data_IF_355686560755
#
_entry.id   IF_355686560755
#
_cell.length_a   1.000
_cell.length_b   1.000
_cell.length_c   1.000
_cell.angle_alpha   90.00
_cell.angle_beta   90.00
_cell.angle_gamma   90.00
#
_symmetry.space_group_name_H-M   'P 1'
#
loop_
_entity.id
_entity.type
_entity.pdbx_description
1 polymer ?
#
# COMPACT_ATOMS: atom_id res chain seq x y z
N UNK A 1 -19.43 -25.06 -3.96
CA UNK A 1 -21.35 -25.33 -3.89
C UNK A 1 -22.01 -24.88 -5.03
N UNK A 2 -21.49 -25.01 -6.02
CA UNK A 2 -22.67 -24.96 -7.22
C UNK A 2 -23.39 -26.85 -7.49
N UNK A 3 -22.91 -27.31 -6.58
CA UNK A 3 -23.38 -28.93 -6.96
C UNK A 3 -24.31 -29.51 -5.88
N UNK A 4 -24.84 -28.83 -4.73
CA UNK A 4 -25.78 -28.90 -3.93
C UNK A 4 -26.34 -27.49 -3.01
N UNK A 5 -27.25 -27.12 -3.72
CA UNK A 5 -27.81 -25.20 -3.57
C UNK A 5 -28.38 -25.39 -2.18
N UNK A 6 -28.97 -26.45 -1.94
CA UNK A 6 -30.79 -26.55 -1.24
C UNK A 6 -29.96 -27.40 0.23
N UNK A 7 -28.65 -27.78 0.45
CA UNK A 7 -28.57 -28.21 1.76
C UNK A 7 -28.44 -27.59 2.77
N UNK A 8 -28.69 -28.09 3.92
CA UNK A 8 -28.78 -27.35 5.27
C UNK A 8 -27.64 -27.04 5.74
N UNK A 9 -26.45 -27.48 5.43
CA UNK A 9 -24.99 -27.17 5.63
C UNK A 9 -24.47 -26.09 5.38
N UNK A 10 -25.26 -25.73 3.66
CA UNK A 10 -24.85 -24.54 2.73
C UNK A 10 -24.61 -23.01 3.65
N UNK A 11 -24.92 -23.04 4.58
CA UNK A 11 -24.65 -21.55 5.57
C UNK A 11 -23.45 -21.63 6.02
N UNK A 12 -23.72 -22.92 6.83
CA UNK A 12 -22.20 -23.29 7.82
C UNK A 12 -20.82 -23.12 7.08
N UNK A 13 -20.80 -23.87 5.95
CA UNK A 13 -20.21 -23.44 5.18
C UNK A 13 -19.88 -22.53 4.60
N UNK A 14 -20.18 -21.88 4.32
CA UNK A 14 -20.08 -20.16 4.09
C UNK A 14 -19.77 -19.47 4.78
N UNK A 15 -19.81 -19.22 6.45
CA UNK A 15 -20.00 -19.20 7.51
C UNK A 15 -17.87 -19.68 7.44
N UNK A 16 -17.89 -20.57 7.75
CA UNK A 16 -16.69 -21.53 7.98
C UNK A 16 -15.77 -20.79 6.44
N UNK A 17 -16.20 -20.48 5.30
CA UNK A 17 -15.13 -19.96 3.95
C UNK A 17 -14.93 -18.73 4.34
N UNK A 18 -15.76 -17.67 4.60
CA UNK A 18 -15.30 -16.59 5.06
C UNK A 18 -14.52 -16.33 6.91
N UNK A 19 -15.14 -17.33 7.28
CA UNK A 19 -13.64 -16.91 8.43
C UNK A 19 -12.21 -17.86 8.23
N UNK A 20 -11.93 -18.49 7.48
CA UNK A 20 -10.89 -18.95 6.48
C UNK A 20 -10.30 -17.43 5.79
N UNK A 21 -10.70 -17.19 5.17
CA UNK A 21 -10.77 -16.07 4.33
C UNK A 21 -10.31 -14.58 5.14
N UNK A 22 -11.22 -14.84 6.43
CA UNK A 22 -10.59 -13.08 6.75
C UNK A 22 -9.31 -14.13 8.06
N UNK A 23 -8.82 -15.10 8.20
CA UNK A 23 -7.75 -15.27 8.90
C UNK A 23 -6.33 -15.18 7.48
N UNK A 24 -6.78 -15.67 6.37
CA UNK A 24 -6.27 -15.32 5.09
C UNK A 24 -5.14 -14.34 5.12
N UNK A 25 -6.41 -13.02 4.80
CA UNK A 25 -6.53 -12.31 5.06
C UNK A 25 -5.45 -11.24 6.53
N UNK A 26 -5.64 -11.98 7.43
CA UNK A 26 -4.87 -11.20 8.83
C UNK A 26 -3.49 -11.88 8.86
N UNK A 27 -3.20 -13.11 8.50
CA UNK A 27 -1.92 -13.58 8.25
C UNK A 27 -0.73 -12.78 6.95
N UNK A 28 -1.68 -12.41 6.10
CA UNK A 28 -0.79 -11.53 4.57
C UNK A 28 -0.62 -10.41 5.19
N UNK A 29 -1.65 -9.87 5.60
CA UNK A 29 -1.65 -8.46 6.60
C UNK A 29 -0.39 -8.05 7.61
N UNK A 30 -0.31 -9.10 8.62
CA UNK A 30 0.97 -9.43 9.27
C UNK A 30 2.47 -9.37 9.51
N UNK A 31 2.21 -10.79 8.04
CA UNK A 31 3.23 -10.93 7.30
C UNK A 31 3.97 -9.25 6.30
N UNK A 32 3.21 -8.63 6.30
CA UNK A 32 3.71 -7.57 5.38
C UNK A 32 4.02 -6.42 6.04
N UNK A 33 3.22 -6.19 7.56
CA UNK A 33 3.48 -5.36 8.59
C UNK A 33 4.86 -5.74 8.97
N UNK A 34 5.38 -6.95 9.43
CA UNK A 34 6.71 -7.28 9.45
C UNK A 34 7.74 -7.17 8.86
N UNK A 35 7.78 -7.15 8.04
CA UNK A 35 8.76 -6.84 6.82
C UNK A 35 9.28 -5.14 7.32
N UNK A 36 8.00 -3.99 6.88
CA UNK A 36 7.69 -2.69 7.37
C UNK A 36 8.75 -2.83 8.95
N UNK A 37 8.57 -3.62 9.91
CA UNK A 37 8.59 -3.30 11.34
C UNK A 37 10.09 -3.61 11.56
N UNK A 38 10.47 -4.96 10.04
CA UNK A 38 11.64 -5.01 10.17
C UNK A 38 12.62 -4.11 9.16
N UNK A 39 12.13 -2.36 8.94
CA UNK A 39 12.54 -2.09 7.99
C UNK A 39 13.05 -2.58 7.02
N UNK A 40 12.63 -3.64 6.08
CA UNK A 40 12.88 -4.30 4.92
C UNK A 40 12.00 -3.73 3.98
N UNK A 41 12.13 -2.61 3.92
CA UNK A 41 10.98 -1.23 3.05
C UNK A 41 10.64 -2.03 1.88
N UNK A 42 12.06 -2.66 0.87
CA UNK A 42 11.60 -3.29 -0.44
C UNK A 42 10.83 -4.53 -0.38
N UNK A 43 10.80 -5.48 0.63
CA UNK A 43 9.77 -6.65 0.96
C UNK A 43 8.55 -5.93 0.91
N UNK A 44 8.23 -5.06 2.07
CA UNK A 44 7.24 -4.80 2.17
C UNK A 44 6.45 -4.31 1.52
N UNK A 45 7.15 -3.25 0.59
CA UNK A 45 6.01 -2.56 -0.60
C UNK A 45 5.26 -3.91 -1.50
N UNK A 46 6.58 -4.89 -1.57
CA UNK A 46 6.02 -6.00 -2.29
C UNK A 46 5.14 -6.57 -1.81
N UNK A 47 5.16 -6.87 -0.96
CA UNK A 47 4.19 -7.86 0.08
C UNK A 47 3.10 -6.82 0.42
N UNK A 48 2.90 -6.13 0.68
CA UNK A 48 1.86 -5.22 0.80
C UNK A 48 1.12 -4.60 -0.36
N UNK A 49 1.66 -4.49 -1.56
CA UNK A 49 0.97 -4.63 -3.19
C UNK A 49 0.41 -6.19 -3.34
N UNK A 50 0.79 -7.09 -2.91
CA UNK A 50 0.72 -8.55 -3.16
C UNK A 50 -0.67 -8.42 -2.17
N UNK A 51 -0.29 -8.43 -1.13
CA UNK A 51 -1.69 -8.11 -0.08
C UNK A 51 -2.80 -7.52 -0.46
N UNK A 52 -2.52 -6.54 -1.21
CA UNK A 52 -4.34 -5.54 -1.74
C UNK A 52 -4.65 -6.12 -3.05
N UNK A 53 -3.50 -6.71 -3.35
CA UNK A 53 -3.63 -7.33 -4.88
C UNK A 53 -5.06 -8.47 -4.38
N UNK A 54 -4.25 -9.46 -3.92
CA UNK A 54 -5.05 -11.11 -3.05
C UNK A 54 -6.12 -10.82 -2.95
N UNK A 55 -6.25 -9.81 -1.75
CA UNK A 55 -7.73 -8.87 -0.97
C UNK A 55 -7.86 -7.90 -1.14
N UNK A 56 -8.56 -6.98 -2.37
CA UNK A 56 -9.02 -6.21 -2.26
C UNK A 56 -10.13 -5.65 -1.60
N UNK A 57 -11.12 -6.53 -1.28
CA UNK A 57 -12.18 -5.95 -0.57
C UNK A 57 -11.78 -6.53 1.01
N UNK A 58 -10.38 -6.41 1.26
CA UNK A 58 -10.06 -6.45 2.76
C UNK A 58 -10.52 -5.00 3.33
N UNK A 59 -10.70 -5.04 5.22
CA UNK A 59 -11.23 -3.88 5.88
C UNK A 59 -10.02 -3.62 6.38
N UNK A 60 -8.68 -4.35 6.16
CA UNK A 60 -7.20 -3.55 6.11
C UNK A 60 -6.99 -2.50 5.27
N UNK A 61 -7.49 -2.49 4.16
CA UNK A 61 -7.42 -1.86 3.00
C UNK A 61 -6.11 -0.59 2.89
N UNK A 62 -6.84 0.52 3.42
CA UNK A 62 -6.62 1.71 3.73
C UNK A 62 -5.10 1.68 4.33
N UNK A 63 -4.92 0.56 5.62
CA UNK A 63 -4.13 0.74 6.47
C UNK A 63 -3.06 -0.19 5.44
N UNK A 64 -3.15 -1.12 4.73
CA UNK A 64 -2.13 -1.58 3.56
C UNK A 64 -1.84 -0.75 3.08
N UNK A 65 -2.40 0.09 2.06
CA UNK A 65 -2.51 1.20 1.26
C UNK A 65 -1.64 2.34 2.11
N UNK A 66 -1.79 2.96 3.38
CA UNK A 66 -1.04 4.09 3.39
C UNK A 66 0.51 3.40 4.07
N UNK A 67 0.65 1.99 4.78
CA UNK A 67 1.43 1.57 5.03
C UNK A 67 2.47 0.99 3.71
N UNK A 68 1.61 1.06 2.55
CA UNK A 68 2.94 0.70 1.28
C UNK A 68 3.26 2.34 1.13
N UNK A 69 2.62 3.31 0.73
CA UNK A 69 2.90 4.65 1.15
C UNK A 69 4.29 4.76 1.64
N UNK A 70 4.07 4.88 2.78
CA UNK A 70 5.33 5.18 4.02
C UNK A 70 6.22 3.77 3.63
N UNK A 71 6.22 3.03 3.68
CA UNK A 71 7.55 2.06 2.76
C UNK A 71 8.20 2.65 1.60
N UNK A 72 7.25 3.16 0.65
CA UNK A 72 8.17 3.36 -0.61
C UNK A 72 8.95 5.08 -0.15
N UNK A 73 8.29 5.53 0.60
CA UNK A 73 8.87 7.11 1.00
C UNK A 73 10.12 6.75 1.69
N UNK A 74 10.03 5.84 3.03
CA UNK A 74 10.97 5.56 3.69
C UNK A 74 12.28 5.04 2.95
N UNK A 75 12.15 3.87 1.48
CA UNK A 75 13.10 3.41 0.79
C UNK A 75 13.44 4.23 0.11
N UNK A 76 12.97 5.59 -0.47
CA UNK A 76 13.27 6.42 -1.19
C UNK A 76 13.75 7.54 -0.30
N UNK A 77 14.03 7.70 0.95
CA UNK A 77 14.58 8.42 2.12
C UNK A 77 16.17 7.82 1.89
N UNK A 78 16.36 6.88 2.55
CA UNK A 78 17.20 5.97 2.45
C UNK A 78 18.11 5.61 0.91
N UNK A 79 17.86 5.89 0.38
CA UNK A 79 18.42 5.39 -1.42
C UNK A 79 19.50 6.11 -1.92
N UNK A 80 20.44 5.88 -2.64
CA UNK A 80 21.10 6.29 -3.20
C UNK A 80 20.78 7.44 -4.21
N UNK A 81 22.16 8.31 -4.24
CA UNK A 81 21.25 9.84 -5.10
C UNK A 81 20.30 9.53 -6.63
N UNK A 82 21.15 8.52 -7.18
CA UNK A 82 20.63 8.50 -8.83
C UNK A 82 19.73 7.63 -8.79
N UNK A 83 18.98 6.92 -7.30
CA UNK A 83 17.72 6.15 -7.58
C UNK A 83 16.65 7.22 -6.59
N UNK A 84 16.99 8.10 -5.68
CA UNK A 84 16.25 8.86 -5.30
C UNK A 84 15.10 9.65 -6.12
N UNK A 85 15.52 10.08 -6.97
CA UNK A 85 14.50 10.44 -7.61
C UNK A 85 13.62 9.74 -8.33
N UNK A 86 13.87 8.57 -9.17
CA UNK A 86 12.85 7.47 -9.49
C UNK A 86 11.65 7.04 -8.13
N UNK A 87 12.34 6.83 -6.97
CA UNK A 87 11.51 6.59 -5.88
C UNK A 87 10.57 7.27 -5.54
N UNK A 88 11.01 9.02 -5.43
CA UNK A 88 10.34 9.80 -5.12
C UNK A 88 9.02 9.68 -5.98
N UNK A 89 9.33 9.21 -6.82
CA UNK A 89 7.89 9.37 -8.04
C UNK A 89 7.37 8.11 -7.92
N UNK A 90 8.07 7.42 -7.99
CA UNK A 90 6.82 6.46 -7.41
C UNK A 90 6.30 6.15 -6.20
N UNK A 91 6.62 7.07 -5.06
CA UNK A 91 6.05 7.48 -3.58
C UNK A 91 5.13 8.69 -4.09
N UNK A 92 5.01 9.63 -4.91
CA UNK A 92 4.33 10.68 -5.42
C UNK A 92 2.59 9.99 -6.14
N UNK A 93 3.19 8.84 -6.96
CA UNK A 93 2.33 8.37 -7.39
C UNK A 93 1.63 7.41 -6.45
N UNK A 94 1.94 6.92 -5.56
CA UNK A 94 1.51 5.78 -4.78
C UNK A 94 0.07 6.57 -3.36
N UNK A 95 0.92 8.02 -3.42
CA UNK A 95 0.04 8.98 -2.76
C UNK A 95 -1.49 9.44 -3.53
N UNK A 96 -0.90 9.91 -4.98
CA UNK A 96 -2.27 9.58 -5.45
C UNK A 96 -3.17 8.64 -5.49
N UNK A 97 -2.96 7.76 -5.71
CA UNK A 97 -3.99 6.65 -5.75
C UNK A 97 -4.55 6.69 -4.50
N UNK A 98 -3.78 6.80 -2.79
CA UNK A 98 -4.21 6.48 -1.76
C UNK A 98 -5.71 7.53 -1.48
N UNK A 99 -5.06 8.84 -1.93
CA UNK A 99 -5.97 10.33 -1.89
C UNK A 99 -7.12 10.13 -2.68
N UNK A 100 -7.23 9.53 -3.63
CA UNK A 100 -8.30 9.27 -4.55
C UNK A 100 -9.47 8.37 -4.24
N UNK A 101 -8.67 7.15 -3.72
CA UNK A 101 -9.43 5.69 -2.88
C UNK A 101 -9.92 6.40 -1.52
N UNK A 102 -8.85 6.67 -0.53
CA UNK A 102 -9.42 7.14 0.41
C UNK A 102 -9.10 9.02 0.68
N UNK A 103 -10.14 9.82 0.20
CA UNK A 103 -9.98 10.93 0.38
C UNK A 103 -9.96 11.61 1.94
N UNK A 104 -10.73 11.26 2.90
CA UNK A 104 -10.90 11.23 4.00
C UNK A 104 -10.05 9.77 4.77
N UNK A 105 -9.33 9.89 5.35
CA UNK A 105 -8.70 9.10 6.27
C UNK A 105 -8.25 9.29 7.53
N UNK A 106 -7.90 8.56 8.28
CA UNK A 106 -7.25 8.92 9.63
C UNK A 106 -5.54 9.00 8.96
N UNK A 107 -5.22 8.60 8.56
CA UNK A 107 -3.63 9.19 7.94
C UNK A 107 -3.61 10.18 7.04
N UNK A 108 -4.28 10.85 6.50
CA UNK A 108 -4.17 12.18 5.86
C UNK A 108 -3.69 12.95 6.19
N UNK A 109 -2.83 13.26 7.05
CA UNK A 109 -1.46 14.04 8.23
C UNK A 109 -0.68 13.17 7.73
N UNK A 110 0.01 12.33 7.80
CA UNK A 110 1.12 11.53 7.75
C UNK A 110 1.27 11.35 5.82
N UNK A 111 0.05 11.46 5.20
CA UNK A 111 -0.22 10.95 3.73
C UNK A 111 0.65 12.77 3.22
N UNK A 112 -0.25 13.58 3.40
CA UNK A 112 0.40 14.92 3.61
C UNK A 112 1.91 15.17 3.81
N UNK A 113 2.41 15.00 5.08
CA UNK A 113 3.69 15.14 5.67
C UNK A 113 4.37 14.58 4.21
N UNK A 114 4.19 13.11 3.62
CA UNK A 114 4.96 12.37 3.20
C UNK A 114 5.11 13.38 1.37
N UNK A 115 3.97 13.61 0.70
CA UNK A 115 3.62 14.25 -0.08
C UNK A 115 4.45 15.93 0.16
N UNK A 116 4.70 16.77 0.91
CA UNK A 116 5.13 17.95 1.12
C UNK A 116 6.39 17.82 1.19
N UNK A 117 7.10 16.58 1.34
CA UNK A 117 8.81 16.09 1.77
C UNK A 117 9.09 15.73 0.41
N UNK A 118 8.40 14.56 -0.70
CA UNK A 118 8.71 14.07 -1.84
C UNK A 118 8.68 15.73 -2.47
N UNK A 119 7.26 16.22 -2.48
CA UNK A 119 7.74 17.34 -3.77
C UNK A 119 8.38 18.00 -3.52
N UNK A 120 9.18 18.67 -1.80
CA UNK A 120 10.24 19.31 -2.17
C UNK A 120 11.54 18.90 -2.26
N UNK A 121 12.16 17.37 -2.33
CA UNK A 121 12.94 16.90 -2.75
C UNK A 121 13.01 16.74 -4.44
N UNK A 122 11.90 16.92 -5.18
CA UNK A 122 11.60 16.88 -6.81
C UNK A 122 11.52 18.10 -6.96
N UNK A 123 11.14 18.65 -6.76
CA UNK A 123 11.60 20.31 -6.84
C UNK A 123 12.82 20.89 -6.62
N UNK A 124 13.63 20.18 -5.67
CA UNK A 124 14.96 20.76 -5.29
C UNK A 124 15.91 20.19 -6.54
N UNK A 125 15.74 19.03 -6.97
CA UNK A 125 16.89 18.89 -7.89
C UNK A 125 16.46 19.01 -8.90
N UNK A 126 17.24 19.81 -9.98
CA UNK A 126 17.26 20.46 -11.00
C UNK A 126 16.91 19.65 -12.63
N UNK A 127 16.81 18.45 -12.34
CA UNK A 127 16.43 17.35 -13.76
C UNK A 127 14.71 17.49 -13.92
N UNK A 128 14.41 17.81 -13.03
CA UNK A 128 12.83 18.26 -13.10
C UNK A 128 12.08 19.48 -14.07
N UNK A 129 13.01 20.61 -13.49
CA UNK A 129 12.74 21.65 -14.03
C UNK A 129 12.82 22.18 -15.65
N UNK A 130 13.43 20.77 -16.53
CA UNK A 130 13.71 20.83 -18.01
C UNK A 130 12.31 19.95 -18.35
N UNK A 131 11.27 19.54 -17.82
CA UNK A 131 9.66 18.94 -18.64
C UNK A 131 9.02 20.15 -18.37
N UNK A 132 9.25 21.23 -18.05
CA UNK A 132 8.06 22.48 -17.35
C UNK A 132 8.14 23.23 -18.76
N UNK A 133 9.19 23.20 -19.78
CA UNK A 133 9.79 24.49 -20.42
C UNK A 133 10.44 23.79 -21.86
N UNK A 134 9.30 22.77 -22.56
CA UNK A 134 9.20 22.43 -23.78
C UNK A 134 7.89 22.13 -24.38
#
# INVERSE_FOLDING_TARGET
MQRYPTSTHNDECKAKTLELQEKLVEKSYLSARLYYDLKEYRAATVSLANSLKEYPETKYREELMFLKLDALYLLAVNSVPEKKVERYQTTLDEYYSFIEEYPQSKFTKDVNRIFESTTKYLKADPAVKQTENN
#
